data_IF_314213293171
#
_entry.id   IF_314213293171
#
_cell.length_a   1.000
_cell.length_b   1.000
_cell.length_c   1.000
_cell.angle_alpha   90.00
_cell.angle_beta   90.00
_cell.angle_gamma   90.00
#
_symmetry.space_group_name_H-M   'P 1'
#
loop_
_entity.id
_entity.type
_entity.pdbx_description
1 polymer ?
#
# COMPACT_ATOMS: atom_id res chain seq x y z
N UNK A 1 9.94 18.05 12.67
CA UNK A 1 11.02 17.35 13.33
C UNK A 1 10.84 15.96 12.11
N UNK A 2 10.09 15.24 12.01
CA UNK A 2 10.43 13.94 11.22
C UNK A 2 10.88 14.21 9.66
N UNK A 3 10.25 15.53 8.99
CA UNK A 3 11.23 15.77 7.75
C UNK A 3 12.56 15.77 7.58
N UNK A 4 13.04 16.64 8.14
CA UNK A 4 14.35 16.90 8.51
C UNK A 4 15.24 16.12 9.18
N UNK A 5 14.57 14.88 9.86
CA UNK A 5 15.51 13.86 10.16
C UNK A 5 15.52 13.09 8.92
N UNK A 6 14.72 12.83 7.93
CA UNK A 6 14.59 12.22 6.73
C UNK A 6 15.57 12.59 5.98
N UNK A 7 15.75 14.42 5.57
CA UNK A 7 16.71 15.09 4.71
C UNK A 7 17.93 14.86 5.36
N UNK A 8 18.55 14.80 5.92
CA UNK A 8 19.61 14.67 6.93
C UNK A 8 19.86 12.98 7.10
N UNK A 9 19.12 11.90 7.16
CA UNK A 9 19.70 10.80 7.45
C UNK A 9 19.26 10.02 6.23
N UNK A 10 18.22 9.68 5.84
CA UNK A 10 17.39 9.19 4.35
C UNK A 10 17.96 9.39 2.86
N UNK A 11 18.09 10.91 2.70
CA UNK A 11 18.57 12.03 1.66
C UNK A 11 19.67 11.11 0.83
N UNK A 12 20.71 10.75 1.76
CA UNK A 12 22.20 10.38 1.55
C UNK A 12 22.10 9.34 1.32
N UNK A 13 21.63 8.28 1.59
CA UNK A 13 21.37 6.81 1.26
C UNK A 13 20.51 6.60 -0.09
N UNK A 14 19.32 7.53 0.10
CA UNK A 14 18.36 7.43 -1.40
C UNK A 14 19.06 7.82 -2.68
N UNK A 15 19.92 8.66 -2.42
CA UNK A 15 20.68 9.42 -3.66
C UNK A 15 21.97 8.57 -4.06
N UNK A 16 22.59 7.92 -2.81
CA UNK A 16 23.28 6.90 -2.97
C UNK A 16 22.74 5.61 -3.98
N UNK A 17 21.51 5.03 -3.09
CA UNK A 17 20.87 4.30 -4.13
C UNK A 17 20.32 4.23 -5.57
N UNK A 18 20.19 5.58 -5.79
CA UNK A 18 19.51 6.11 -7.33
C UNK A 18 20.61 6.16 -7.92
N UNK A 19 21.65 6.31 -7.54
CA UNK A 19 22.92 6.73 -8.59
C UNK A 19 23.09 5.21 -9.08
N UNK A 20 23.43 4.65 -7.97
CA UNK A 20 24.01 3.01 -8.22
C UNK A 20 22.76 2.50 -8.74
N UNK A 21 21.66 2.29 -8.58
CA UNK A 21 20.82 1.81 -9.32
C UNK A 21 20.58 2.22 -10.98
N UNK A 22 20.66 3.63 -11.51
CA UNK A 22 21.30 3.98 -12.42
C UNK A 22 22.36 3.58 -13.50
N UNK A 23 23.47 3.02 -12.38
CA UNK A 23 24.85 3.00 -12.95
C UNK A 23 24.61 1.22 -12.74
N UNK A 24 24.00 0.40 -12.38
CA UNK A 24 23.47 -0.99 -12.57
C UNK A 24 22.86 -0.79 -13.93
N UNK A 25 22.04 -0.11 -13.82
CA UNK A 25 20.92 -0.77 -15.39
C UNK A 25 22.02 -0.47 -16.53
N UNK A 26 22.79 0.22 -16.51
CA UNK A 26 23.32 0.21 -17.93
C UNK A 26 24.64 -1.25 -18.08
N UNK A 27 24.91 -1.79 -17.05
CA UNK A 27 25.76 -3.08 -16.99
C UNK A 27 24.99 -4.13 -17.15
N UNK A 28 23.59 -4.16 -16.93
CA UNK A 28 22.53 -5.45 -16.85
C UNK A 28 21.90 -5.41 -18.81
N UNK A 29 21.88 -6.76 -19.43
CA UNK A 29 21.51 -6.98 -20.15
C UNK A 29 19.91 -6.79 -20.54
N UNK A 30 19.77 -6.12 -21.41
CA UNK A 30 18.24 -5.99 -22.12
C UNK A 30 16.80 -7.11 -21.95
N UNK A 31 15.94 -7.18 -21.19
CA UNK A 31 15.24 -8.06 -21.33
C UNK A 31 15.45 -8.77 -19.72
N UNK A 32 16.10 -8.81 -19.50
CA UNK A 32 16.53 -9.66 -17.94
C UNK A 32 15.47 -9.27 -16.86
N UNK A 33 15.53 -10.00 -15.84
CA UNK A 33 14.39 -9.94 -14.56
C UNK A 33 15.13 -8.84 -14.22
N UNK A 34 16.55 -8.36 -13.94
CA UNK A 34 17.14 -7.75 -13.04
C UNK A 34 16.82 -6.15 -13.86
N UNK A 35 16.70 -6.21 -15.25
CA UNK A 35 17.20 -4.97 -15.81
C UNK A 35 15.06 -4.69 -15.73
N UNK A 36 14.07 -5.77 -15.72
CA UNK A 36 12.94 -5.04 -15.45
C UNK A 36 12.49 -4.83 -14.20
N UNK A 37 13.31 -5.12 -12.85
CA UNK A 37 13.12 -4.86 -11.42
C UNK A 37 13.65 -3.38 -11.54
N UNK A 38 14.89 -3.08 -11.72
CA UNK A 38 15.32 -1.75 -12.22
C UNK A 38 14.81 -0.72 -12.73
N UNK A 39 14.15 -1.04 -14.08
CA UNK A 39 13.44 0.18 -14.74
C UNK A 39 12.34 -0.11 -13.94
N UNK A 40 11.51 -0.52 -13.47
CA UNK A 40 10.12 -0.69 -12.66
C UNK A 40 10.56 0.63 -11.01
N UNK A 41 11.37 0.21 -11.11
CA UNK A 41 11.79 0.89 -9.48
C UNK A 41 12.02 2.06 -9.54
N UNK A 42 12.99 2.24 -11.10
CA UNK A 42 13.87 4.25 -11.65
C UNK A 42 12.06 4.68 -12.29
N UNK A 43 11.56 4.40 -12.84
CA UNK A 43 10.07 4.82 -13.77
C UNK A 43 9.41 5.73 -12.91
N UNK A 44 9.09 4.59 -11.46
CA UNK A 44 8.66 5.10 -10.13
C UNK A 44 9.08 5.79 -8.46
N UNK A 45 10.30 6.28 -9.44
CA UNK A 45 11.53 6.73 -8.14
C UNK A 45 10.52 8.05 -7.21
N UNK A 46 9.71 8.83 -7.74
CA UNK A 46 9.32 10.20 -7.48
C UNK A 46 8.43 9.48 -6.70
N UNK A 47 7.87 8.77 -6.57
CA UNK A 47 6.82 8.53 -5.86
C UNK A 47 7.47 7.69 -4.42
N UNK A 48 8.21 6.86 -4.99
CA UNK A 48 9.47 6.01 -3.50
C UNK A 48 9.54 6.72 -2.46
N UNK A 49 10.58 8.27 -3.32
CA UNK A 49 11.09 9.60 -2.39
C UNK A 49 10.38 10.26 -1.86
N UNK A 50 9.24 10.13 -2.35
CA UNK A 50 8.15 11.46 -1.73
C UNK A 50 8.02 11.42 -0.49
N UNK A 51 8.51 10.05 0.61
CA UNK A 51 7.70 10.61 1.89
C UNK A 51 9.09 11.16 3.09
N UNK A 52 10.66 11.36 2.02
CA UNK A 52 11.63 12.48 2.33
C UNK A 52 11.04 13.79 2.64
N UNK A 53 9.91 14.34 1.62
CA UNK A 53 10.00 15.76 1.66
C UNK A 53 8.64 15.56 2.42
N UNK A 54 7.30 14.94 2.72
CA UNK A 54 6.24 14.80 3.82
C UNK A 54 6.46 14.34 4.62
N UNK A 55 6.66 14.68 6.26
CA UNK A 55 6.80 14.24 7.27
C UNK A 55 5.35 13.40 7.33
N UNK A 56 4.70 13.73 7.06
CA UNK A 56 2.98 12.90 7.33
C UNK A 56 3.25 11.59 6.58
N UNK A 57 3.60 11.46 5.39
CA UNK A 57 3.55 9.94 4.50
C UNK A 57 4.75 8.94 5.11
N UNK A 58 4.12 7.77 5.57
CA UNK A 58 5.26 6.63 5.83
C UNK A 58 5.81 6.29 4.69
N UNK A 59 7.09 5.27 4.96
CA UNK A 59 8.13 5.01 4.08
C UNK A 59 7.70 4.15 3.43
N UNK A 60 6.48 2.98 3.85
CA UNK A 60 5.89 2.04 3.24
C UNK A 60 4.93 1.83 3.69
N UNK A 61 3.92 1.01 2.63
CA UNK A 61 2.20 0.89 2.62
C UNK A 61 2.17 -0.38 3.66
N UNK A 62 3.19 -0.98 4.44
CA UNK A 62 2.62 -2.16 5.69
C UNK A 62 1.20 -2.28 6.17
N UNK A 63 1.09 -1.00 6.77
CA UNK A 63 -0.07 -0.63 7.70
C UNK A 63 -1.34 -0.91 6.60
N UNK A 64 -1.13 -0.49 5.40
CA UNK A 64 -2.67 -0.63 4.52
C UNK A 64 -2.61 -1.80 4.12
N UNK A 65 -1.81 -2.32 3.65
CA UNK A 65 -1.30 -3.77 3.12
C UNK A 65 -1.89 -5.03 4.43
N UNK A 66 -1.62 -5.10 5.32
CA UNK A 66 -2.26 -5.82 6.38
C UNK A 66 -3.83 -5.29 6.97
N UNK A 67 -4.44 -4.26 6.54
CA UNK A 67 -5.76 -3.68 6.43
C UNK A 67 -6.91 -4.58 5.36
N UNK A 68 -5.90 -4.03 4.47
CA UNK A 68 -6.68 -4.94 3.25
C UNK A 68 -6.09 -6.58 3.04
N UNK A 69 -5.38 -7.00 3.70
CA UNK A 69 -5.29 -8.95 3.64
C UNK A 69 -6.12 -9.71 4.13
N UNK A 70 -6.87 -9.11 5.05
CA UNK A 70 -8.05 -9.96 5.54
C UNK A 70 -9.14 -10.71 3.85
N UNK A 71 -9.15 -9.40 3.26
CA UNK A 71 -10.30 -9.26 2.47
C UNK A 71 -9.75 -9.79 1.24
N UNK A 72 -8.24 -9.85 1.04
CA UNK A 72 -7.70 -10.39 -0.22
C UNK A 72 -7.67 -11.88 0.41
N UNK A 73 -7.54 -12.56 0.77
CA UNK A 73 -7.39 -14.09 2.04
C UNK A 73 -9.36 -14.70 1.44
N UNK A 74 -10.22 -13.62 2.03
CA UNK A 74 -11.77 -13.77 1.94
C UNK A 74 -12.03 -13.58 0.33
N UNK A 75 -11.55 -13.24 -0.33
CA UNK A 75 -12.46 -13.23 -1.73
C UNK A 75 -12.12 -14.84 -2.43
N UNK A 76 -10.63 -15.74 -1.86
CA UNK A 76 -10.76 -17.15 -2.03
C UNK A 76 -11.47 -17.79 -1.54
N UNK A 77 -12.35 -17.79 -0.41
CA UNK A 77 -12.94 -18.29 0.60
C UNK A 77 -14.44 -18.06 0.38
N UNK A 78 -15.03 -16.66 -0.07
CA UNK A 78 -16.58 -16.20 -0.87
C UNK A 78 -16.86 -17.15 -1.94
N UNK A 79 -17.38 -18.43 -2.00
CA UNK A 79 -18.00 -19.12 -2.91
C UNK A 79 -19.59 -18.18 -3.95
N UNK A 80 -19.68 -17.18 -2.25
CA UNK A 80 -21.50 -16.20 -3.43
C UNK A 80 -20.90 -15.15 -4.37
N UNK A 81 -19.48 -14.54 -3.97
CA UNK A 81 -18.79 -13.26 -4.64
C UNK A 81 -18.70 -13.99 -5.87
N UNK A 82 -19.92 -14.36 -6.74
CA UNK A 82 -19.76 -14.67 -8.22
C UNK A 82 -20.11 -13.94 -9.51
N UNK A 83 -20.20 -12.67 -9.05
CA UNK A 83 -20.86 -11.76 -9.79
C UNK A 83 -20.76 -10.39 -9.03
N UNK A 84 -20.60 -9.24 -10.41
CA UNK A 84 -19.98 -7.74 -10.24
C UNK A 84 -20.98 -7.26 -8.96
N UNK A 85 -22.66 -7.53 -9.34
CA UNK A 85 -23.24 -7.15 -7.90
C UNK A 85 -23.01 -7.58 -6.43
N UNK A 86 -22.34 -8.53 -6.69
CA UNK A 86 -22.21 -9.82 -5.00
C UNK A 86 -21.06 -8.69 -4.51
N UNK A 87 -19.92 -8.50 -5.45
CA UNK A 87 -19.03 -8.05 -4.95
C UNK A 87 -19.26 -6.46 -4.54
N UNK A 88 -19.59 -5.90 -5.05
CA UNK A 88 -20.07 -4.70 -4.72
C UNK A 88 -20.82 -4.14 -3.51
N UNK A 89 -21.43 -5.54 -3.25
CA UNK A 89 -22.32 -5.48 -1.51
C UNK A 89 -21.53 -5.82 -0.69
N UNK A 90 -20.58 -6.73 -0.85
CA UNK A 90 -19.13 -7.58 -0.34
C UNK A 90 -18.21 -6.11 -0.05
N UNK A 91 -18.03 -5.20 -0.90
CA UNK A 91 -17.13 -3.92 -0.46
C UNK A 91 -18.12 -2.83 -0.05
N UNK A 92 -19.40 -2.61 -0.45
CA UNK A 92 -19.83 -1.86 0.57
C UNK A 92 -19.88 -2.28 2.40
N UNK A 93 -20.26 -4.13 2.29
CA UNK A 93 -20.01 -4.09 3.96
C UNK A 93 -19.09 -4.17 4.89
N UNK A 94 -18.17 -4.70 3.67
CA UNK A 94 -16.35 -4.39 4.75
C UNK A 94 -16.36 -3.44 4.22
N UNK A 95 -16.19 -1.93 3.74
CA UNK A 95 -16.24 -0.50 4.34
C UNK A 95 -17.30 -0.22 5.58
N UNK A 96 -18.32 -1.14 5.68
CA UNK A 96 -18.59 0.03 7.35
C UNK A 96 -18.30 -1.44 8.26
N UNK A 97 -17.65 -2.22 8.03
CA UNK A 97 -16.75 -3.08 9.40
C UNK A 97 -15.47 -2.08 9.43
N UNK A 98 -15.05 -1.94 8.43
CA UNK A 98 -13.49 -1.62 8.65
C UNK A 98 -13.67 -0.10 8.85
N UNK A 99 -14.95 0.33 8.59
CA UNK A 99 -15.01 1.92 9.64
C UNK A 99 -15.25 2.07 10.70
N UNK A 100 -15.69 1.08 11.20
CA UNK A 100 -16.19 0.73 13.01
C UNK A 100 -15.07 0.45 13.36
N UNK A 101 -14.17 -0.42 13.12
CA UNK A 101 -12.98 -0.93 13.22
C UNK A 101 -12.14 0.75 13.68
N UNK A 102 -11.72 1.54 12.53
CA UNK A 102 -10.62 2.33 12.26
C UNK A 102 -11.37 3.48 13.56
N UNK A 103 -12.64 3.41 13.79
CA UNK A 103 -13.25 4.39 14.81
C UNK A 103 -13.09 3.89 16.76
N UNK A 104 -12.70 2.36 16.59
CA UNK A 104 -12.41 1.69 18.03
C UNK A 104 -14.06 1.54 18.12
N UNK A 105 -14.62 1.27 17.45
CA UNK A 105 -16.29 0.53 17.71
C UNK A 105 -16.05 -1.29 17.51
N UNK A 106 -16.99 -1.80 18.31
CA UNK A 106 -17.44 -3.30 17.45
C UNK A 106 -18.05 -3.18 16.57
N UNK A 107 -17.47 -4.28 15.48
CA UNK A 107 -17.98 -3.90 14.03
C UNK A 107 -19.75 -4.60 14.26
N UNK A 108 -19.80 -5.52 14.97
CA UNK A 108 -21.43 -6.57 15.15
C UNK A 108 -22.18 -5.23 15.60
N UNK A 109 -21.97 -4.72 16.86
CA UNK A 109 -22.86 -3.86 17.68
C UNK A 109 -22.94 -2.58 16.99
N UNK A 110 -21.60 -2.08 16.22
CA UNK A 110 -22.31 -1.05 14.98
C UNK A 110 -22.89 -1.44 14.03
N UNK A 111 -22.80 -2.47 13.26
CA UNK A 111 -23.65 -3.26 12.16
C UNK A 111 -25.05 -3.20 12.45
N UNK A 112 -25.63 -3.75 13.80
CA UNK A 112 -26.83 -4.28 14.12
C UNK A 112 -27.28 -2.39 14.29
N UNK A 113 -26.62 -1.64 15.20
CA UNK A 113 -27.22 -0.54 15.09
C UNK A 113 -28.21 0.07 13.71
N UNK A 114 -27.04 0.23 13.12
CA UNK A 114 -26.70 0.88 11.40
C UNK A 114 -27.87 0.14 10.56
N UNK A 115 -28.25 -1.28 10.89
CA UNK A 115 -29.05 -2.24 9.77
C UNK A 115 -30.19 -1.67 10.55
N UNK A 116 -30.57 -1.82 12.12
CA UNK A 116 -32.27 -1.73 12.81
C UNK A 116 -32.54 -0.70 12.99
N UNK A 117 -32.38 -0.03 12.12
CA UNK A 117 -32.67 1.78 12.04
C UNK A 117 -33.84 1.94 11.16
#
# INVERSE_FOLDING_TARGET
QRRQLRQDKARPIIDGLHSWMLGQRQKVPEGSAIAKALDYSLKRWAALVRYLNDGNLPIDNNWIENQIRPWALGRANWLFAGSLRSGQRGAALMTLIQSARLNGHDPYAYLKDVLTR
#
